data_IF_134281660292
#
_entry.id   IF_134281660292
#
_cell.length_a   1.000
_cell.length_b   1.000
_cell.length_c   1.000
_cell.angle_alpha   90.00
_cell.angle_beta   90.00
_cell.angle_gamma   90.00
#
_symmetry.space_group_name_H-M   'P 1'
#
loop_
_entity.id
_entity.type
_entity.pdbx_description
1 polymer ?
#
# COMPACT_ATOMS: atom_id res chain seq x y z
N UNK A 1 21.30 10.11 30.16
CA UNK A 1 19.28 9.24 29.79
C UNK A 1 19.33 8.43 28.62
N UNK A 2 19.61 6.96 28.36
CA UNK A 2 19.24 6.12 27.34
C UNK A 2 18.17 6.25 26.58
N UNK A 3 18.05 7.31 25.74
CA UNK A 3 17.02 7.48 24.71
C UNK A 3 16.04 5.53 24.32
N UNK A 4 15.29 5.41 25.19
CA UNK A 4 14.62 4.56 24.62
C UNK A 4 14.03 3.89 23.02
N UNK A 5 15.13 3.06 22.50
CA UNK A 5 14.70 3.20 21.19
C UNK A 5 13.48 2.56 20.56
N UNK A 6 12.54 3.92 19.78
CA UNK A 6 11.30 3.75 19.32
C UNK A 6 11.28 2.66 18.80
N UNK A 7 11.18 1.22 18.28
CA UNK A 7 10.92 0.03 17.23
C UNK A 7 9.49 -0.02 17.14
N UNK A 8 9.35 0.11 16.08
CA UNK A 8 7.48 -0.38 15.04
C UNK A 8 8.08 -1.68 14.45
N UNK A 9 7.25 -2.69 15.09
CA UNK A 9 7.09 -3.51 13.97
C UNK A 9 6.33 -3.63 12.83
N UNK A 10 6.68 -3.66 12.05
CA UNK A 10 5.46 -3.71 10.66
C UNK A 10 5.43 -5.21 10.42
N UNK A 11 4.62 -4.88 9.40
CA UNK A 11 4.22 -6.32 8.47
C UNK A 11 3.71 -6.09 6.82
N UNK A 12 4.49 -6.52 6.29
CA UNK A 12 3.69 -7.07 4.58
C UNK A 12 2.83 -8.00 4.00
N UNK A 13 1.98 -8.35 3.57
CA UNK A 13 1.39 -9.30 3.47
C UNK A 13 1.72 -9.41 1.43
N UNK A 14 2.25 -10.33 1.30
CA UNK A 14 2.69 -10.55 -0.40
C UNK A 14 1.78 -11.85 -0.54
N UNK A 15 0.67 -11.70 -1.26
CA UNK A 15 0.08 -12.72 -2.15
C UNK A 15 -0.86 -13.29 -3.27
N UNK A 16 -0.35 -14.38 -3.68
CA UNK A 16 -0.69 -14.68 -4.75
C UNK A 16 -2.63 -15.24 -4.78
N UNK A 17 -3.03 -15.01 -5.70
CA UNK A 17 -4.85 -15.40 -5.92
C UNK A 17 -4.97 -16.56 -5.74
N UNK A 18 -5.73 -17.27 -5.17
CA UNK A 18 -6.03 -18.77 -4.50
C UNK A 18 -7.09 -19.26 -5.56
N UNK A 19 -7.62 -17.96 -6.51
CA UNK A 19 -9.05 -18.78 -7.16
C UNK A 19 -8.71 -18.35 -8.45
N UNK A 20 -8.34 -19.10 -9.28
CA UNK A 20 -7.45 -18.13 -10.72
C UNK A 20 -9.12 -18.54 -11.80
N UNK A 21 -10.36 -18.72 -11.65
CA UNK A 21 -11.67 -18.64 -12.73
C UNK A 21 -12.28 -18.26 -12.53
N UNK A 22 -12.24 -17.48 -14.00
CA UNK A 22 -13.24 -16.62 -14.27
C UNK A 22 -14.88 -16.66 -14.23
N UNK A 23 -15.16 -17.72 -14.57
CA UNK A 23 -16.09 -18.66 -14.55
C UNK A 23 -17.07 -18.41 -12.76
N UNK A 24 -16.34 -18.47 -12.16
CA UNK A 24 -16.96 -18.41 -10.57
C UNK A 24 -17.85 -17.15 -10.98
N UNK A 25 -18.89 -16.94 -9.91
CA UNK A 25 -19.21 -15.69 -9.03
C UNK A 25 -18.17 -14.76 -8.38
N UNK A 26 -18.15 -13.61 -8.93
CA UNK A 26 -17.43 -12.19 -8.46
C UNK A 26 -16.97 -12.39 -6.84
N UNK A 27 -18.40 -12.92 -6.17
CA UNK A 27 -18.00 -12.79 -4.42
C UNK A 27 -17.68 -14.11 -4.08
N UNK A 28 -17.42 -14.94 -4.70
CA UNK A 28 -16.74 -15.82 -4.47
C UNK A 28 -15.05 -16.06 -4.69
N UNK A 29 -14.67 -15.80 -5.55
CA UNK A 29 -13.49 -15.38 -5.93
C UNK A 29 -13.02 -14.08 -4.98
N UNK A 30 -13.94 -13.06 -4.42
CA UNK A 30 -13.14 -11.87 -2.90
C UNK A 30 -13.34 -12.87 -2.08
N UNK A 31 -14.16 -13.82 -1.65
CA UNK A 31 -14.14 -14.60 -0.68
C UNK A 31 -12.79 -15.48 -0.42
N UNK A 32 -12.85 -16.35 -1.43
CA UNK A 32 -11.23 -17.00 -1.14
C UNK A 32 -10.22 -16.44 -1.29
N UNK A 33 -9.75 -14.79 -1.64
CA UNK A 33 -8.95 -14.28 -1.53
C UNK A 33 -8.84 -13.62 -0.48
N UNK A 34 -10.10 -13.28 0.02
CA UNK A 34 -10.17 -12.76 1.68
C UNK A 34 -9.73 -13.70 2.68
N UNK A 35 -10.16 -15.21 2.82
CA UNK A 35 -10.50 -15.86 3.34
C UNK A 35 -8.42 -16.69 3.45
N UNK A 36 -7.79 -16.12 2.28
CA UNK A 36 -6.51 -16.66 2.39
C UNK A 36 -6.06 -15.81 3.20
N UNK A 37 -6.05 -14.30 3.07
CA UNK A 37 -5.43 -13.15 3.91
C UNK A 37 -5.61 -13.03 5.48
N UNK A 38 -7.23 -13.40 5.94
CA UNK A 38 -7.28 -13.86 7.19
C UNK A 38 -6.44 -14.41 7.71
N UNK A 39 -6.52 -15.61 7.13
CA UNK A 39 -5.13 -16.83 7.89
C UNK A 39 -3.82 -15.58 8.19
N UNK A 40 -3.01 -15.05 7.31
CA UNK A 40 -2.11 -14.02 7.71
C UNK A 40 -2.17 -12.90 8.26
N UNK A 41 -3.25 -12.82 8.42
CA UNK A 41 -3.42 -11.63 9.15
C UNK A 41 -3.66 -11.97 10.50
N UNK A 42 -4.21 -13.17 10.84
CA UNK A 42 -3.69 -13.77 12.01
C UNK A 42 -2.69 -14.11 12.64
N UNK A 43 -1.81 -14.62 11.59
CA UNK A 43 -0.43 -14.72 12.10
C UNK A 43 0.20 -13.89 12.10
N UNK A 44 0.13 -12.53 11.56
CA UNK A 44 1.19 -11.41 11.79
C UNK A 44 0.74 -10.39 13.16
N UNK A 45 -0.57 -10.79 13.96
CA UNK A 45 -1.25 -10.65 14.77
C UNK A 45 -0.53 -11.65 15.84
N UNK A 46 0.07 -12.64 15.89
CA UNK A 46 0.37 -13.82 16.53
C UNK A 46 1.97 -13.63 16.82
N UNK A 47 2.56 -12.90 15.70
CA UNK A 47 3.90 -12.43 15.74
C UNK A 47 4.49 -10.89 15.93
N UNK A 48 3.22 -10.80 16.59
CA UNK A 48 3.30 -9.14 17.42
C UNK A 48 3.53 -7.89 16.40
N UNK A 49 3.18 -8.53 15.17
CA UNK A 49 2.83 -6.79 14.18
C UNK A 49 2.30 -5.79 15.21
N UNK A 50 2.84 -4.44 14.93
CA UNK A 50 1.62 -3.41 15.34
C UNK A 50 1.27 -2.69 14.53
N UNK A 51 2.09 -2.54 12.98
CA UNK A 51 1.50 -1.90 11.90
C UNK A 51 1.34 -3.08 10.79
N UNK A 52 0.60 -3.11 10.07
CA UNK A 52 0.25 -4.26 8.98
C UNK A 52 -0.26 -3.50 7.55
N UNK A 53 0.10 -3.67 6.58
CA UNK A 53 -0.26 -3.64 5.29
C UNK A 53 -0.36 -4.36 4.10
N UNK A 54 -1.73 -4.32 3.33
CA UNK A 54 -2.16 -5.25 2.64
C UNK A 54 -2.02 -5.08 1.07
N UNK A 55 -1.64 -6.13 0.30
CA UNK A 55 -1.21 -5.77 -1.08
C UNK A 55 -2.91 -4.78 -1.94
N UNK A 56 -1.96 -4.09 -2.87
CA UNK A 56 -3.23 -3.22 -3.57
C UNK A 56 -4.23 -4.07 -3.97
N UNK A 57 -5.35 -3.57 -3.73
CA UNK A 57 -6.56 -4.33 -3.89
C UNK A 57 -6.67 -5.79 -3.72
N UNK A 58 -6.37 -6.15 -2.25
CA UNK A 58 -6.57 -7.54 -1.66
C UNK A 58 -7.54 -8.62 -1.82
N UNK A 59 -8.40 -7.99 -1.62
CA UNK A 59 -9.31 -8.48 -1.73
C UNK A 59 -9.94 -9.15 -3.18
N UNK A 60 -9.72 -9.28 -4.01
CA UNK A 60 -9.42 -10.28 -5.25
C UNK A 60 -8.76 -10.07 -6.07
N UNK A 61 -8.40 -10.74 -7.64
CA UNK A 61 -7.71 -10.76 -8.61
C UNK A 61 -7.23 -8.90 -8.86
N UNK A 62 -6.06 -8.71 -9.59
CA UNK A 62 -6.02 -7.89 -10.48
C UNK A 62 -6.50 -7.91 -11.31
N UNK A 63 -8.17 -7.79 -11.62
CA UNK A 63 -9.19 -7.55 -12.93
C UNK A 63 -8.99 -6.67 -13.51
N UNK A 64 -8.28 -5.40 -13.85
CA UNK A 64 -7.93 -4.58 -14.62
C UNK A 64 -7.72 -4.76 -16.48
N UNK A 65 -7.06 -6.08 -16.67
CA UNK A 65 -7.14 -6.10 -18.09
C UNK A 65 -8.30 -6.91 -18.77
N UNK A 66 -9.36 -7.24 -18.28
CA UNK A 66 -10.56 -7.70 -18.98
C UNK A 66 -11.11 -6.43 -19.22
N UNK A 67 -11.16 -5.43 -18.46
CA UNK A 67 -12.42 -3.97 -18.84
C UNK A 67 -13.62 -4.48 -18.81
N UNK A 68 -13.82 -5.49 -18.23
CA UNK A 68 -15.34 -6.14 -17.96
C UNK A 68 -16.19 -5.34 -17.07
N UNK A 69 -17.09 -4.75 -16.98
CA UNK A 69 -18.36 -4.15 -16.02
C UNK A 69 -19.11 -5.21 -14.86
N UNK A 70 -18.46 -6.63 -15.48
CA UNK A 70 -18.88 -7.47 -14.33
C UNK A 70 -17.94 -7.39 -12.98
N UNK A 71 -16.50 -6.51 -13.11
CA UNK A 71 -15.82 -6.27 -11.89
C UNK A 71 -16.53 -5.51 -10.76
N UNK A 72 -17.22 -4.47 -11.25
CA UNK A 72 -18.18 -3.26 -10.32
C UNK A 72 -18.76 -3.96 -9.64
N UNK A 73 -19.15 -5.11 -9.48
CA UNK A 73 -19.68 -5.92 -8.86
C UNK A 73 -18.78 -6.07 -7.47
N UNK A 74 -17.71 -6.19 -7.47
CA UNK A 74 -16.02 -6.22 -6.02
C UNK A 74 -16.42 -4.93 -5.55
N UNK A 75 -16.71 -3.64 -5.81
CA UNK A 75 -16.82 -2.52 -5.04
C UNK A 75 -17.55 -2.93 -4.14
N UNK A 76 -16.82 -2.44 -3.05
CA UNK A 76 -17.65 -1.57 -1.24
C UNK A 76 -17.18 -1.06 -0.89
N UNK A 77 -18.81 -0.34 0.07
CA UNK A 77 -18.44 1.12 0.41
C UNK A 77 -17.09 1.02 1.35
N UNK A 78 -16.33 2.37 1.96
CA UNK A 78 -15.39 2.17 2.44
C UNK A 78 -15.44 3.03 3.98
N UNK A 79 -15.60 3.15 4.60
CA UNK A 79 -15.75 1.39 5.47
C UNK A 79 -17.11 0.48 5.39
N UNK A 80 -16.71 -0.81 5.11
CA UNK A 80 -17.16 -1.99 4.33
C UNK A 80 -16.91 -3.09 5.12
N UNK A 81 -18.03 -4.17 4.45
CA UNK A 81 -17.52 -5.19 4.97
C UNK A 81 -16.57 -6.37 4.83
N UNK A 82 -15.21 -5.80 4.04
CA UNK A 82 -14.04 -6.63 4.04
C UNK A 82 -13.08 -5.74 4.57
N UNK A 83 -13.30 -4.56 4.80
CA UNK A 83 -12.22 -3.20 5.71
C UNK A 83 -12.26 -3.30 7.25
N UNK A 84 -13.95 -3.53 7.29
CA UNK A 84 -14.35 -4.57 8.95
C UNK A 84 -13.91 -5.23 9.42
N UNK A 85 -13.52 -6.08 8.78
CA UNK A 85 -13.70 -7.53 8.98
C UNK A 85 -12.54 -7.46 9.36
N UNK A 86 -11.20 -7.05 8.37
CA UNK A 86 -9.53 -7.03 8.90
C UNK A 86 -9.87 -6.16 10.42
N UNK A 87 -10.19 -4.86 10.24
CA UNK A 87 -10.06 -4.07 11.52
C UNK A 87 -10.40 -4.87 12.84
N UNK A 88 -11.68 -5.81 12.32
CA UNK A 88 -11.84 -6.50 13.86
C UNK A 88 -10.93 -7.32 14.27
N UNK A 89 -10.52 -8.20 12.69
CA UNK A 89 -9.58 -9.21 13.24
C UNK A 89 -7.91 -8.48 13.68
N UNK A 90 -7.61 -6.96 13.19
CA UNK A 90 -6.34 -6.17 13.61
C UNK A 90 -6.69 -5.57 15.37
N UNK A 91 -8.01 -5.28 15.84
CA UNK A 91 -8.26 -5.05 17.29
C UNK A 91 -7.54 -6.01 17.67
N UNK A 92 -8.33 -7.61 17.62
CA UNK A 92 -7.94 -8.40 18.70
C UNK A 92 -6.55 -8.43 19.30
N UNK A 93 -5.67 -8.27 17.76
CA UNK A 93 -3.60 -7.97 18.32
C UNK A 93 -3.13 -7.02 18.56
N UNK A 94 -4.36 -5.59 18.53
CA UNK A 94 -3.94 -4.07 18.78
C UNK A 94 -3.11 -3.52 17.90
N UNK A 95 -3.62 -3.98 16.54
CA UNK A 95 -2.28 -4.06 15.30
C UNK A 95 -3.09 -3.08 14.57
N UNK A 96 -2.64 -1.79 14.11
CA UNK A 96 -2.74 -1.03 13.18
C UNK A 96 -2.97 -1.24 11.58
N UNK A 97 -3.62 -1.01 11.13
CA UNK A 97 -3.81 -2.01 9.83
C UNK A 97 -4.14 -1.19 8.07
N UNK A 98 -3.51 -1.12 7.22
CA UNK A 98 -3.47 -0.74 5.68
C UNK A 98 -4.16 -1.32 4.90
N UNK A 99 -5.54 -1.05 4.03
CA UNK A 99 -6.74 -2.19 4.12
C UNK A 99 -6.82 -1.69 2.52
N UNK A 100 -6.23 -1.91 1.40
CA UNK A 100 -6.70 -1.59 0.05
C UNK A 100 -8.05 -2.44 -0.60
N UNK A 101 -8.46 -1.76 -0.64
CA UNK A 101 -9.50 -2.30 -1.51
C UNK A 101 -10.42 -1.56 -2.46
N UNK A 102 -11.28 -2.50 -3.22
CA UNK A 102 -12.01 -1.79 -4.54
C UNK A 102 -13.12 -0.63 -3.91
N UNK A 103 -13.58 0.31 -3.69
CA UNK A 103 -14.29 1.23 -3.13
C UNK A 103 -15.59 1.43 -4.16
N UNK A 104 -16.47 1.49 -3.74
CA UNK A 104 -17.58 2.47 -4.16
C UNK A 104 -18.03 3.36 -3.54
N UNK A 105 -18.27 4.63 -3.92
CA UNK A 105 -18.72 5.56 -2.76
C UNK A 105 -19.69 5.71 -3.19
N UNK A 106 -20.40 5.94 -4.91
CA UNK A 106 -21.91 5.71 -4.92
C UNK A 106 -22.10 4.88 -6.39
N UNK A 107 -23.20 4.89 -7.12
CA UNK A 107 -23.29 4.10 -8.26
C UNK A 107 -22.36 5.05 -9.49
N UNK A 108 -22.12 3.93 -10.04
CA UNK A 108 -20.93 4.71 -11.28
C UNK A 108 -19.44 5.29 -11.02
N UNK A 109 -19.26 5.58 -9.46
CA UNK A 109 -18.14 6.51 -8.78
C UNK A 109 -17.45 5.36 -7.78
N UNK A 110 -15.99 5.12 -8.51
CA UNK A 110 -15.54 3.93 -8.30
C UNK A 110 -13.97 4.42 -7.67
N UNK A 111 -13.26 3.81 -6.91
CA UNK A 111 -12.03 4.24 -6.61
C UNK A 111 -11.04 2.76 -6.54
N UNK A 112 -9.93 3.25 -6.48
CA UNK A 112 -8.91 2.12 -6.28
C UNK A 112 -8.71 3.27 -4.49
N UNK A 113 -8.61 2.04 -2.94
CA UNK A 113 -8.28 3.24 -1.87
C UNK A 113 -8.56 2.16 -1.00
N UNK A 114 -7.13 2.88 -0.15
CA UNK A 114 -7.13 2.17 1.26
C UNK A 114 -7.38 2.80 2.42
N UNK A 115 -7.95 2.01 3.50
CA UNK A 115 -8.73 2.45 4.43
C UNK A 115 -7.68 2.32 5.56
N UNK A 116 -7.60 3.20 6.32
CA UNK A 116 -7.01 3.05 7.93
C UNK A 116 -7.64 2.83 9.26
N UNK A 117 -7.23 2.14 9.51
CA UNK A 117 -7.35 1.61 11.04
C UNK A 117 -6.49 1.51 12.18
N UNK A 118 -6.37 2.23 13.26
CA UNK A 118 -5.77 2.19 14.33
C UNK A 118 -6.25 1.19 15.09
N UNK A 119 -4.87 0.52 15.87
CA UNK A 119 -4.60 -0.27 16.93
C UNK A 119 -6.14 -0.94 17.53
N UNK A 120 -6.69 -0.02 18.09
CA UNK A 120 -8.04 -0.49 18.69
C UNK A 120 -9.17 -0.72 17.67
N UNK A 121 -9.35 -0.36 16.20
CA UNK A 121 -9.93 -0.63 15.38
C UNK A 121 -11.09 0.61 14.82
N UNK A 122 -10.40 1.72 15.26
CA UNK A 122 -11.00 2.88 15.43
C UNK A 122 -10.21 3.39 13.79
N UNK A 123 -11.25 3.45 12.76
CA UNK A 123 -11.24 4.23 11.42
C UNK A 123 -10.90 5.49 11.39
N UNK A 124 -9.22 5.79 11.02
CA UNK A 124 -8.76 6.91 10.93
C UNK A 124 -8.90 7.91 9.77
N UNK A 125 -9.56 7.33 8.20
CA UNK A 125 -9.68 7.59 7.54
C UNK A 125 -9.02 6.55 5.79
N UNK A 126 -9.24 7.13 5.04
CA UNK A 126 -8.64 6.68 2.97
C UNK A 126 -8.03 7.41 2.37
N UNK A 127 -7.55 6.68 1.96
CA UNK A 127 -6.29 7.24 0.89
C UNK A 127 -6.89 6.70 -0.31
N UNK A 128 -7.60 7.55 -1.51
CA UNK A 128 -7.86 7.16 -2.60
C UNK A 128 -6.91 7.14 -3.75
N UNK A 129 -5.87 6.93 -4.29
CA UNK A 129 -4.79 6.34 -5.55
C UNK A 129 -5.19 7.90 -6.31
N UNK A 130 -4.23 8.99 -6.55
CA UNK A 130 -4.23 9.68 -7.08
C UNK A 130 -3.64 9.57 -8.48
N UNK A 131 -2.95 8.74 -9.19
CA UNK A 131 -2.50 8.61 -10.54
C UNK A 131 -3.12 6.84 -10.84
N UNK A 132 -3.68 7.56 -12.01
CA UNK A 132 -4.52 5.77 -12.67
C UNK A 132 -3.82 5.52 -13.65
N UNK A 133 -2.99 4.21 -13.98
CA UNK A 133 -2.56 4.33 -14.89
C UNK A 133 -3.45 3.85 -16.66
N UNK A 134 -2.93 3.84 -17.20
CA UNK A 134 -3.49 3.34 -19.08
C UNK A 134 -2.52 2.93 -19.44
N UNK A 135 -1.69 1.98 -19.20
CA UNK A 135 -0.49 1.38 -19.73
C UNK A 135 -0.49 -0.34 -20.41
N UNK A 136 0.04 -0.54 -21.07
CA UNK A 136 0.35 -1.91 -22.31
C UNK A 136 1.09 -2.32 -21.11
N UNK A 137 1.30 -3.98 -20.74
CA UNK A 137 -0.04 -4.92 -21.39
C UNK A 137 -1.50 -4.96 -20.78
N UNK A 138 -2.34 -4.46 -19.28
CA UNK A 138 -3.00 -4.66 -19.60
C UNK A 138 -3.70 -3.93 -18.16
N UNK A 139 -2.96 -2.49 -17.78
CA UNK A 139 -3.13 -1.73 -17.22
C UNK A 139 -4.33 -0.73 -17.30
N UNK A 140 -5.26 -0.90 -17.63
CA UNK A 140 -6.18 -0.28 -17.45
C UNK A 140 -7.65 0.26 -17.02
N UNK A 141 -6.65 0.34 -15.50
CA UNK A 141 -7.28 1.62 -14.48
C UNK A 141 -8.11 2.52 -14.81
N UNK A 142 -7.90 3.08 -15.46
CA UNK A 142 -9.07 3.55 -15.70
C UNK A 142 -10.51 3.72 -16.61
N UNK A 143 -10.36 2.78 -16.61
CA UNK A 143 -11.57 1.87 -17.04
C UNK A 143 -12.73 1.76 -16.12
N UNK A 144 -11.70 1.52 -14.73
CA UNK A 144 -12.44 1.37 -13.13
C UNK A 144 -12.69 1.91 -12.51
N UNK A 145 -11.94 3.16 -12.21
CA UNK A 145 -11.43 3.63 -11.29
C UNK A 145 -11.31 5.31 -11.53
N UNK A 146 -11.40 6.52 -10.76
CA UNK A 146 -11.64 7.82 -10.56
C UNK A 146 -10.05 8.06 -10.06
N UNK A 147 -9.52 9.08 -10.56
CA UNK A 147 -8.61 9.76 -9.74
C UNK A 147 -8.81 10.28 -7.91
N UNK A 148 -8.26 9.84 -7.25
CA UNK A 148 -8.53 10.16 -6.02
C UNK A 148 -8.69 11.65 -5.95
N UNK A 149 -9.12 12.31 -4.67
CA UNK A 149 -9.74 13.86 -4.56
C UNK A 149 -9.31 13.76 -3.18
N UNK A 150 -9.13 12.98 -2.05
CA UNK A 150 -8.29 13.23 -1.03
C UNK A 150 -6.89 13.70 -0.68
N UNK A 151 -6.17 14.38 -1.53
CA UNK A 151 -4.62 14.88 -1.30
C UNK A 151 -4.12 13.83 -0.99
N UNK A 152 -3.06 13.83 -0.03
CA UNK A 152 -2.00 12.97 0.72
C UNK A 152 -2.20 12.75 1.96
N UNK A 153 -3.67 12.25 3.25
CA UNK A 153 -3.56 12.50 4.36
C UNK A 153 -2.31 11.60 5.06
N UNK A 154 -2.33 11.94 5.70
CA UNK A 154 -1.12 11.00 6.98
C UNK A 154 -1.71 10.58 8.31
N UNK A 155 -2.40 9.58 8.45
CA UNK A 155 -2.73 8.97 9.45
C UNK A 155 -1.87 8.61 10.64
N UNK A 156 -2.78 8.79 11.97
CA UNK A 156 -1.82 8.88 13.40
C UNK A 156 -2.31 7.71 14.22
N UNK A 157 -1.55 6.71 14.09
CA UNK A 157 -1.82 5.57 14.50
C UNK A 157 -1.35 5.35 16.20
N UNK A 158 -1.60 4.45 16.79
CA UNK A 158 -1.16 4.50 18.46
C UNK A 158 0.55 3.90 18.29
N UNK A 159 1.35 4.11 17.25
CA UNK A 159 2.85 3.59 16.83
C UNK A 159 3.47 4.30 16.00
N UNK A 160 3.09 4.71 14.98
CA UNK A 160 3.52 5.71 14.04
C UNK A 160 2.24 6.58 12.91
N UNK A 161 3.17 7.63 12.32
CA UNK A 161 2.43 8.32 11.45
C UNK A 161 2.58 7.97 10.10
N UNK A 162 1.41 7.22 9.57
CA UNK A 162 1.35 6.19 8.17
C UNK A 162 0.84 7.67 7.26
N UNK A 163 1.52 7.47 6.00
CA UNK A 163 1.07 7.75 4.63
C UNK A 163 0.66 6.20 3.65
N UNK A 164 0.32 6.53 2.81
CA UNK A 164 -0.17 6.02 1.92
C UNK A 164 -0.24 6.19 0.55
N UNK A 165 0.67 5.71 -0.70
CA UNK A 165 0.60 6.07 -1.70
C UNK A 165 0.84 4.64 -2.78
N UNK A 166 -0.48 4.50 -2.96
CA UNK A 166 -0.73 3.31 -4.29
C UNK A 166 -0.15 3.18 -5.22
N UNK A 167 0.69 2.06 -5.34
CA UNK A 167 1.12 1.29 -6.86
C UNK A 167 1.89 2.63 -7.87
N UNK A 168 1.08 3.13 -8.83
CA UNK A 168 1.56 4.15 -9.74
C UNK A 168 2.04 5.28 -9.24
N UNK A 169 1.04 5.65 -8.10
CA UNK A 169 1.59 7.36 -7.57
C UNK A 169 2.84 6.76 -7.53
N UNK A 170 3.84 6.02 -7.24
CA UNK A 170 5.13 6.04 -7.04
C UNK A 170 6.10 6.52 -7.94
N UNK A 171 5.52 6.58 -9.39
CA UNK A 171 6.51 7.50 -10.56
C UNK A 171 6.49 9.01 -10.09
N UNK A 172 5.58 9.38 -9.10
CA UNK A 172 5.53 10.85 -8.68
C UNK A 172 5.95 11.58 -7.82
N UNK A 173 7.05 11.76 -7.65
CA UNK A 173 7.96 12.30 -6.66
C UNK A 173 7.29 13.39 -5.69
N UNK A 174 6.38 14.27 -6.00
CA UNK A 174 5.44 15.27 -5.95
C UNK A 174 4.49 14.44 -4.59
N UNK A 175 3.70 13.44 -4.89
CA UNK A 175 2.64 13.16 -3.84
C UNK A 175 3.70 12.32 -2.82
N UNK A 176 4.82 11.62 -3.26
CA UNK A 176 5.61 11.21 -1.73
C UNK A 176 6.40 12.63 -1.38
N UNK A 177 6.25 13.62 -1.69
CA UNK A 177 7.02 14.91 -0.44
C UNK A 177 6.00 15.23 0.02
N UNK A 178 4.33 15.87 -0.60
CA UNK A 178 3.39 15.80 0.52
C UNK A 178 3.21 15.05 1.52
N UNK A 179 3.13 13.54 1.26
CA UNK A 179 3.10 12.62 2.76
C UNK A 179 4.13 13.15 3.46
N UNK A 180 5.61 13.66 3.05
CA UNK A 180 6.84 13.82 3.69
C UNK A 180 6.62 15.10 4.93
N UNK A 181 6.03 16.31 3.91
CA UNK A 181 5.69 17.45 4.88
C UNK A 181 4.40 17.75 5.72
N UNK A 182 3.31 16.55 5.53
CA UNK A 182 2.37 16.12 6.24
C UNK A 182 2.86 15.13 7.60
N UNK A 183 4.31 14.85 7.48
CA UNK A 183 4.86 14.07 8.95
C UNK A 183 4.54 12.79 8.52
N UNK A 184 4.13 12.40 7.70
CA UNK A 184 4.81 11.06 7.55
C UNK A 184 6.40 10.43 8.03
N UNK A 185 6.22 8.90 8.57
CA UNK A 185 7.62 8.24 9.44
C UNK A 185 7.15 7.30 8.76
N UNK A 186 6.39 6.20 8.44
CA UNK A 186 6.03 5.39 7.28
C UNK A 186 5.07 5.91 6.31
N UNK A 187 5.66 5.31 5.11
CA UNK A 187 5.14 5.37 4.03
C UNK A 187 4.64 4.05 2.97
N UNK A 188 3.74 3.31 3.15
CA UNK A 188 3.09 2.28 2.53
C UNK A 188 2.59 2.52 1.36
N UNK A 189 3.54 1.49 0.22
CA UNK A 189 3.00 1.70 -1.15
C UNK A 189 2.63 -0.05 -1.55
N UNK A 190 1.21 0.05 -1.39
CA UNK A 190 0.63 -1.11 -1.94
C UNK A 190 0.86 -1.09 -3.53
N UNK A 191 0.72 -2.23 -4.00
CA UNK A 191 1.20 -2.81 -5.42
C UNK A 191 0.77 -3.68 -5.68
N UNK A 192 0.49 -3.92 -6.93
CA UNK A 192 0.17 -5.13 -7.99
C UNK A 192 0.87 -4.31 -9.42
N UNK A 193 2.18 -5.45 -9.58
CA UNK A 193 3.14 -5.08 -10.62
C UNK A 193 4.38 -5.81 -11.06
N UNK A 194 4.33 -6.32 -12.48
CA UNK A 194 4.31 -7.11 -12.97
C UNK A 194 6.00 -7.19 -13.68
N UNK A 195 6.46 -8.51 -13.63
CA UNK A 195 8.14 -8.85 -14.41
C UNK A 195 7.85 -7.64 -16.08
N UNK A 196 8.49 -7.11 -16.13
CA UNK A 196 9.51 -6.43 -17.39
C UNK A 196 9.49 -5.30 -17.58
N UNK A 197 7.98 -4.75 -17.46
CA UNK A 197 8.03 -3.33 -17.33
C UNK A 197 8.68 -2.02 -16.51
N UNK A 198 8.11 -2.36 -15.59
CA UNK A 198 8.50 -1.60 -14.03
C UNK A 198 9.16 -2.01 -13.19
N UNK A 199 9.93 -3.45 -13.12
CA UNK A 199 10.50 -3.67 -12.61
C UNK A 199 12.13 -3.20 -11.90
N UNK A 200 12.51 -2.57 -12.76
CA UNK A 200 14.00 -2.05 -12.36
C UNK A 200 13.82 -0.97 -11.45
N UNK A 201 12.52 -0.19 -11.83
CA UNK A 201 12.06 1.16 -10.85
C UNK A 201 11.85 0.67 -9.68
N UNK A 202 11.18 -0.37 -8.99
CA UNK A 202 10.35 -1.22 -8.24
C UNK A 202 12.17 -0.70 -7.44
N UNK A 203 13.10 -0.75 -7.77
CA UNK A 203 14.30 -0.93 -6.61
C UNK A 203 14.97 0.25 -6.36
N UNK A 204 14.51 1.46 -7.60
CA UNK A 204 14.73 3.15 -8.06
C UNK A 204 13.93 3.92 -7.04
N UNK A 205 12.97 3.58 -7.37
CA UNK A 205 11.77 4.96 -6.97
C UNK A 205 11.40 5.17 -5.59
N UNK A 206 11.38 4.22 -4.73
CA UNK A 206 10.71 3.90 -3.48
C UNK A 206 11.91 4.74 -2.43
N UNK A 207 13.34 3.63 -2.72
CA UNK A 207 14.53 4.02 -1.95
C UNK A 207 15.10 5.58 -1.77
N UNK A 208 14.49 6.41 -3.58
CA UNK A 208 14.56 7.64 -3.66
C UNK A 208 13.97 8.26 -2.70
N UNK A 209 12.66 7.70 -2.87
CA UNK A 209 10.98 8.41 -1.82
C UNK A 209 11.59 8.30 -0.27
N UNK A 210 12.42 7.44 -0.05
CA UNK A 210 12.95 7.20 1.58
C UNK A 210 13.79 7.84 1.96
N UNK A 211 15.16 8.11 0.99
CA UNK A 211 16.06 9.33 1.24
C UNK A 211 15.36 10.60 1.18
N UNK A 212 15.17 10.85 -0.11
CA UNK A 212 14.67 12.46 -0.32
C UNK A 212 13.60 13.10 0.93
N UNK A 213 12.52 12.46 2.16
CA UNK A 213 11.88 12.57 2.23
C UNK A 213 12.12 12.24 4.08
N UNK A 214 13.03 11.13 4.00
CA UNK A 214 13.68 10.70 5.23
C UNK A 214 13.06 10.30 6.31
N UNK A 215 11.95 9.11 5.53
CA UNK A 215 10.81 8.25 6.15
C UNK A 215 11.17 6.91 5.71
N UNK A 216 10.45 6.04 6.50
CA UNK A 216 10.38 4.21 6.13
C UNK A 216 9.27 4.01 5.04
N UNK A 217 9.80 3.58 3.84
CA UNK A 217 8.61 2.64 3.10
C UNK A 217 8.69 0.91 2.92
N UNK A 218 7.33 0.69 3.11
CA UNK A 218 6.71 -0.37 3.49
C UNK A 218 6.42 -0.63 1.76
N UNK A 219 7.20 -1.93 1.03
CA UNK A 219 7.01 -1.70 -0.58
C UNK A 219 5.95 -3.11 -0.53
N UNK A 220 4.87 -3.46 -0.65
CA UNK A 220 4.09 -4.63 -1.35
C UNK A 220 3.48 -4.31 -2.21
N UNK A 221 3.84 -5.48 -3.08
CA UNK A 221 3.29 -6.38 -4.28
C UNK A 221 2.94 -8.02 -4.37
N UNK A 222 2.00 -8.33 -5.21
CA UNK A 222 1.23 -9.41 -5.54
C UNK A 222 2.46 -10.36 -5.80
N UNK A 223 2.05 -11.88 -6.00
CA UNK A 223 2.94 -12.82 -6.40
C UNK A 223 2.61 -13.70 -7.07
N UNK A 224 2.91 -14.13 -8.18
CA UNK A 224 2.74 -15.31 -9.28
C UNK A 224 1.78 -14.97 -10.25
N UNK A 225 0.84 -15.37 -11.15
CA UNK A 225 -0.13 -15.65 -12.25
C UNK A 225 -0.98 -15.51 -11.83
N UNK A 226 -1.82 -14.76 -12.22
CA UNK A 226 -3.58 -14.32 -12.09
C UNK A 226 -3.87 -14.42 -13.51
N UNK A 227 -4.06 -15.88 -13.57
CA UNK A 227 -4.80 -16.35 -15.03
C UNK A 227 -6.50 -16.53 -14.55
N UNK A 228 -7.46 -16.09 -15.65
CA UNK A 228 -7.36 -15.75 -16.79
C UNK A 228 -7.31 -14.24 -17.03
N UNK A 229 -7.00 -13.36 -15.63
CA UNK A 229 -6.70 -12.20 -16.06
C UNK A 229 -5.18 -11.61 -16.25
N UNK A 230 -4.61 -12.38 -16.65
CA UNK A 230 -3.04 -12.62 -17.32
C UNK A 230 -2.54 -11.36 -17.90
N UNK A 231 -1.84 -10.58 -17.03
CA UNK A 231 -1.02 -9.76 -17.23
C UNK A 231 0.66 -9.35 -17.45
N UNK A 232 0.95 -10.82 -16.82
CA UNK A 232 2.10 -10.94 -16.66
C UNK A 232 2.55 -11.45 -15.52
N UNK A 233 3.76 -12.00 -14.70
CA UNK A 233 3.85 -12.64 -13.21
C UNK A 233 4.72 -11.14 -12.54
N UNK A 234 3.79 -11.45 -11.52
CA UNK A 234 3.50 -10.73 -10.16
C UNK A 234 5.24 -11.12 -9.99
N UNK A 235 5.89 -10.32 -9.61
CA UNK A 235 7.34 -10.71 -8.89
C UNK A 235 7.37 -10.43 -7.96
N UNK A 236 6.70 -10.41 -6.56
CA UNK A 236 6.84 -10.54 -5.57
C UNK A 236 7.61 -9.36 -4.90
N UNK A 237 9.21 -9.70 -4.64
CA UNK A 237 10.10 -8.70 -3.84
C UNK A 237 9.55 -7.64 -3.01
N UNK A 238 8.10 -8.04 -2.18
CA UNK A 238 7.71 -7.14 -1.16
C UNK A 238 8.98 -6.46 0.13
N UNK A 239 9.03 -5.10 0.38
CA UNK A 239 10.91 -4.99 0.76
C UNK A 239 10.28 -3.93 2.06
N UNK A 240 11.26 -3.78 2.75
CA UNK A 240 10.79 -2.37 3.77
C UNK A 240 12.52 -1.80 3.45
N UNK A 241 12.18 -0.27 2.98
CA UNK A 241 13.20 0.84 3.48
C UNK A 241 13.28 1.53 4.17
N UNK A 242 14.57 1.75 4.85
CA UNK A 242 15.26 2.73 5.75
C UNK A 242 14.93 4.16 4.89
N UNK A 243 15.22 5.33 6.12
CA UNK A 243 15.42 6.73 5.48
C UNK A 243 16.82 6.82 5.38
N UNK A 244 17.63 5.98 5.21
CA UNK A 244 18.73 5.96 4.22
C UNK A 244 18.99 5.37 2.99
N UNK A 245 17.85 4.65 2.88
CA UNK A 245 17.76 4.49 1.55
C UNK A 245 18.31 2.77 1.05
N UNK A 246 18.09 2.03 2.48
CA UNK A 246 18.90 0.66 2.65
C UNK A 246 17.38 -0.10 2.66
N UNK A 247 17.62 -1.43 1.88
CA UNK A 247 16.12 -2.71 2.13
C UNK A 247 17.18 -2.96 3.45
N UNK A 248 15.46 -2.70 4.59
CA UNK A 248 15.89 -3.29 5.88
C UNK A 248 15.36 -4.92 6.06
N UNK A 249 14.67 -5.48 5.00
CA UNK A 249 14.10 -6.42 4.62
C UNK A 249 13.04 -7.04 3.45
N UNK A 250 13.43 -8.13 2.67
CA UNK A 250 12.60 -8.03 1.67
C UNK A 250 12.10 -9.62 1.94
N UNK A 251 10.85 -10.17 1.00
CA UNK A 251 10.21 -11.26 0.82
C UNK A 251 10.99 -11.86 -0.59
N UNK A 252 10.15 -13.01 -0.47
CA UNK A 252 10.57 -14.27 -1.98
C UNK A 252 10.10 -13.18 -3.27
N UNK A 253 10.34 -13.73 -4.09
CA UNK A 253 9.67 -13.36 -5.60
C UNK A 253 8.99 -14.38 -6.10
N UNK A 254 8.59 -15.57 -5.56
CA UNK A 254 7.69 -16.82 -6.26
C UNK A 254 7.08 -17.08 -4.98
N UNK A 255 6.75 -16.95 -3.65
CA UNK A 255 5.64 -17.46 -2.93
C UNK A 255 4.55 -16.25 -1.75
N UNK A 256 3.87 -16.90 -1.56
CA UNK A 256 2.92 -16.07 -0.02
C UNK A 256 3.82 -15.72 0.65
N UNK A 257 3.73 -14.55 1.53
CA UNK A 257 4.89 -14.23 2.72
C UNK A 257 4.20 -13.42 3.19
N UNK A 258 4.34 -13.59 4.39
CA UNK A 258 4.67 -12.43 5.81
C UNK A 258 5.76 -11.73 5.84
N UNK A 259 6.58 -10.77 5.54
CA UNK A 259 7.34 -10.10 5.56
C UNK A 259 7.16 -9.55 7.37
N UNK A 260 7.89 -9.29 8.05
CA UNK A 260 8.03 -8.70 9.64
C UNK A 260 9.44 -7.89 9.60
N UNK A 261 9.07 -7.14 10.01
CA UNK A 261 10.84 -6.10 10.13
C UNK A 261 10.40 -4.92 11.40
N UNK A 262 11.28 -4.60 12.14
CA UNK A 262 11.40 -3.86 13.07
C UNK A 262 12.44 -3.01 12.74
N UNK A 263 11.35 -1.59 12.47
CA UNK A 263 11.62 -0.25 11.99
C UNK A 263 12.04 1.01 13.86
N UNK A 264 13.23 0.87 13.14
CA UNK A 264 14.11 1.87 14.94
C UNK A 264 13.51 3.37 13.97
N UNK A 265 12.43 4.04 14.42
CA UNK A 265 11.78 5.14 14.33
C UNK A 265 12.95 6.17 14.32
N UNK A 266 13.87 6.36 15.99
CA UNK A 266 14.96 7.17 16.25
C UNK A 266 15.76 7.49 14.89
N UNK A 267 15.76 7.28 14.10
CA UNK A 267 16.65 6.22 12.71
C UNK A 267 15.95 8.09 11.45
N UNK A 268 14.80 8.15 11.90
CA UNK A 268 13.88 9.69 11.01
C UNK A 268 14.91 10.86 11.75
N UNK A 269 14.49 10.83 12.90
CA UNK A 269 15.25 12.03 13.67
C UNK A 269 17.06 12.22 13.52
N UNK A 270 17.52 11.38 13.56
CA UNK A 270 18.66 11.47 13.19
C UNK A 270 19.22 11.33 11.61
N UNK A 271 18.52 10.86 10.27
CA UNK A 271 18.45 11.36 9.29
C UNK A 271 18.11 12.87 8.87
N UNK A 272 17.07 13.21 9.44
CA UNK A 272 16.33 14.81 9.29
C UNK A 272 17.40 15.53 10.14
N UNK A 273 17.72 14.94 10.93
CA UNK A 273 18.62 16.11 11.79
C UNK A 273 20.18 16.20 10.88
N UNK A 274 20.70 15.49 10.34
CA UNK A 274 21.38 15.44 9.61
C UNK A 274 21.16 16.10 8.29
N UNK A 275 20.31 15.67 7.53
CA UNK A 275 20.38 16.27 6.16
C UNK A 275 18.93 17.26 6.17
N UNK A 276 19.22 18.26 7.10
CA UNK A 276 17.92 19.26 6.93
C UNK A 276 16.71 19.61 5.62
N UNK A 277 16.99 18.83 4.61
CA UNK A 277 16.09 18.51 3.48
C UNK A 277 14.74 19.67 3.44
N UNK A 278 13.41 19.13 4.50
CA UNK A 278 12.48 19.66 4.63
C UNK A 278 13.22 21.29 4.89
N UNK A 279 14.04 22.39 5.70
CA UNK A 279 14.47 23.22 5.96
C UNK A 279 14.45 24.00 4.78
N UNK A 280 15.75 23.32 3.61
CA UNK A 280 16.16 24.01 3.07
C UNK A 280 15.39 23.75 1.73
N UNK A 281 14.07 23.56 1.57
CA UNK A 281 13.25 23.59 0.60
C UNK A 281 13.12 24.99 0.21
N UNK A 282 13.04 25.04 -1.44
CA UNK A 282 12.91 26.81 -1.60
C UNK A 282 11.41 26.48 -2.54
N UNK A 283 10.17 26.15 -1.71
CA UNK A 283 8.98 26.71 -2.50
C UNK A 283 8.52 27.57 -3.45
N UNK A 284 8.77 28.66 -2.93
CA UNK A 284 8.95 29.99 -3.96
C UNK A 284 9.76 30.00 -5.50
N UNK A 285 10.49 28.79 -5.89
CA UNK A 285 10.96 28.32 -7.04
C UNK A 285 10.44 27.08 -7.71
N UNK A 286 9.33 27.08 -7.51
CA UNK A 286 8.85 25.60 -7.81
C UNK A 286 7.65 25.90 -8.34
N UNK A 287 6.81 26.53 -8.88
CA UNK A 287 6.34 27.15 -9.60
C UNK A 287 5.27 26.17 -10.75
N UNK A 288 6.31 25.62 -11.66
CA UNK A 288 6.12 24.92 -12.70
C UNK A 288 5.51 23.93 -12.41
N UNK A 289 6.07 23.40 -11.21
CA UNK A 289 5.48 21.59 -10.28
C UNK A 289 3.61 21.56 -10.20
N UNK A 290 3.15 23.20 -9.95
CA UNK A 290 1.92 23.24 -9.86
C UNK A 290 1.11 23.62 -11.35
N UNK A 291 1.99 24.65 -12.33
CA UNK A 291 1.43 25.08 -13.25
C UNK A 291 0.83 24.13 -14.33
N UNK A 292 0.07 24.25 -14.89
CA UNK A 292 -0.36 23.42 -16.32
C UNK A 292 -0.44 24.44 -17.53
#
# INVERSE_FOLDING_TARGET
MTDKKRIVRCGLIQCSNPLNDEGRPVAEIQRAMVDKHVAMIEDAGRRGVQILCLQEIFNGPYFCPSQSTRWYEAAEPVPGPTTELVAGICRRYQMACVVPVYEREMSGVLYNTAAVYDADGTYLGKYRKQHIPQVNPGFWEKFFFKPGNGGYPVFRTRYAKVGVYICYDRHFPEGARCLGLNGAEIVFNPSATVAGLSQYLWKIEQPAHAVANGYYMGCINRVGTEAPWNIGKFYGTSYFVNPRGETVAQASEDRDELLVADLDMGMIDEVRGTWQFYRDRRPEAYGEITAQ
#
